data_IF_781987332400
#
_entry.id   IF_781987332400
#
_cell.length_a   1.000
_cell.length_b   1.000
_cell.length_c   1.000
_cell.angle_alpha   90.00
_cell.angle_beta   90.00
_cell.angle_gamma   90.00
#
_symmetry.space_group_name_H-M   'P 1'
#
loop_
_entity.id
_entity.type
_entity.pdbx_description
1 polymer ?
#
# COMPACT_ATOMS: atom_id res chain seq x y z
N UNK A 1 8.11 -5.15 18.17
CA UNK A 1 8.05 -4.25 17.12
C UNK A 1 6.35 -4.43 16.37
N UNK A 2 5.84 -3.96 16.21
CA UNK A 2 4.17 -3.51 16.03
C UNK A 2 4.12 -3.57 15.23
N UNK A 3 2.98 -4.18 13.98
CA UNK A 3 2.44 -3.89 12.62
C UNK A 3 1.32 -3.71 12.77
N UNK A 4 0.65 -2.70 12.47
CA UNK A 4 -0.97 -2.06 12.56
C UNK A 4 -1.08 -2.07 10.90
N UNK A 5 -2.30 -3.04 10.87
CA UNK A 5 -2.81 -3.42 9.39
C UNK A 5 -4.63 -2.86 9.55
N UNK A 6 -4.65 -2.38 8.47
CA UNK A 6 -6.08 -1.86 8.61
C UNK A 6 -7.15 -2.90 8.14
N UNK A 7 -6.83 -4.12 7.02
CA UNK A 7 -7.37 -5.34 6.33
C UNK A 7 -7.15 -6.48 7.68
N UNK A 8 -8.15 -7.63 7.72
CA UNK A 8 -7.81 -8.17 8.59
C UNK A 8 -6.75 -9.52 8.47
N UNK A 9 -6.11 -8.81 7.62
CA UNK A 9 -4.48 -10.10 7.11
C UNK A 9 -4.00 -8.97 6.84
N UNK A 10 -2.56 -9.24 6.81
CA UNK A 10 -1.21 -8.53 6.47
C UNK A 10 -1.07 -9.18 4.94
N UNK A 11 -0.27 -8.76 4.29
CA UNK A 11 0.36 -9.61 2.84
C UNK A 11 -0.76 -9.90 1.64
N UNK A 12 -1.71 -9.20 1.96
CA UNK A 12 -3.08 -9.86 1.08
C UNK A 12 -2.66 -9.33 -0.17
N UNK A 13 -2.02 -8.60 -0.65
CA UNK A 13 -1.91 -8.17 -2.15
C UNK A 13 -0.36 -8.62 -2.88
N UNK A 14 0.21 -9.26 -2.02
CA UNK A 14 1.17 -10.26 -2.21
C UNK A 14 0.98 -11.67 -3.27
N UNK A 15 1.92 -11.64 -3.72
CA UNK A 15 2.04 -12.98 -4.59
C UNK A 15 1.84 -14.66 -3.84
N UNK A 16 0.58 -15.49 -4.42
CA UNK A 16 0.70 -16.66 -3.04
C UNK A 16 2.06 -17.49 -2.29
N UNK A 17 2.71 -17.65 -3.08
CA UNK A 17 4.29 -18.34 -3.07
C UNK A 17 4.78 -17.32 -1.98
N UNK A 18 5.21 -15.83 -2.39
CA UNK A 18 6.19 -14.84 -1.52
C UNK A 18 5.14 -15.23 -0.44
N UNK A 19 3.90 -14.91 -0.08
CA UNK A 19 3.03 -14.84 1.35
C UNK A 19 3.48 -16.32 1.83
N UNK A 20 3.35 -17.23 1.10
CA UNK A 20 3.72 -18.89 2.07
C UNK A 20 4.94 -19.33 2.49
N UNK A 21 5.83 -18.00 2.14
CA UNK A 21 7.35 -18.43 2.85
C UNK A 21 7.32 -17.22 2.99
N UNK A 22 6.36 -16.19 3.87
CA UNK A 22 7.09 -15.36 4.73
C UNK A 22 6.29 -15.42 5.62
N UNK A 23 5.30 -15.90 5.48
CA UNK A 23 4.15 -15.40 6.75
C UNK A 23 4.51 -16.42 8.22
N UNK A 24 5.43 -17.69 7.95
CA UNK A 24 5.93 -18.57 8.76
C UNK A 24 7.18 -18.10 9.62
N UNK A 25 8.19 -16.46 8.94
CA UNK A 25 8.63 -16.54 9.41
C UNK A 25 8.38 -15.21 9.91
N UNK A 26 7.51 -14.48 9.74
CA UNK A 26 6.98 -13.36 10.83
C UNK A 26 6.36 -14.14 11.68
N UNK A 27 5.51 -14.55 11.99
CA UNK A 27 4.83 -15.79 12.95
C UNK A 27 5.71 -16.19 13.95
N UNK A 28 6.69 -16.21 13.01
CA UNK A 28 7.95 -17.26 14.01
C UNK A 28 8.67 -15.60 14.76
N UNK A 29 8.66 -14.88 14.76
CA UNK A 29 9.30 -13.27 15.06
C UNK A 29 8.44 -13.14 16.46
N UNK A 30 9.12 -12.41 17.30
CA UNK A 30 8.81 -11.33 18.30
C UNK A 30 7.67 -9.99 17.69
N UNK A 31 7.43 -10.27 16.65
CA UNK A 31 6.37 -9.45 16.24
C UNK A 31 5.25 -9.61 16.18
N UNK A 32 4.29 -8.37 17.17
CA UNK A 32 3.13 -8.39 17.22
C UNK A 32 2.08 -7.56 15.94
N UNK A 33 1.10 -8.24 15.65
CA UNK A 33 0.73 -7.69 14.24
C UNK A 33 -1.25 -7.36 14.77
N UNK A 34 -1.14 -6.13 14.86
CA UNK A 34 -2.82 -5.50 14.93
C UNK A 34 -3.22 -5.38 13.66
N UNK A 35 -4.45 -6.32 13.25
CA UNK A 35 -5.01 -6.51 11.77
C UNK A 35 -6.55 -5.80 12.59
N UNK A 36 -7.37 -5.03 11.25
CA UNK A 36 -8.67 -4.72 11.77
C UNK A 36 -8.35 -3.41 12.36
N UNK A 37 -6.86 -2.68 12.52
CA UNK A 37 -6.94 -1.35 13.30
C UNK A 37 -6.81 -0.60 12.69
N UNK A 38 -7.23 1.10 12.26
CA UNK A 38 -7.11 1.97 11.59
C UNK A 38 -6.31 2.50 12.08
N UNK A 39 -4.80 3.60 11.93
CA UNK A 39 -4.43 4.39 12.20
C UNK A 39 -5.28 5.96 12.04
N UNK A 40 -5.35 6.32 13.38
CA UNK A 40 -6.25 7.95 13.45
C UNK A 40 -5.46 9.31 13.95
N UNK A 41 -3.96 9.06 14.70
CA UNK A 41 -3.50 10.02 14.87
C UNK A 41 -2.21 9.38 15.09
N UNK A 42 -1.04 10.44 14.72
CA UNK A 42 0.44 10.22 15.11
C UNK A 42 0.81 11.52 15.77
N UNK A 43 1.25 11.66 17.05
CA UNK A 43 1.87 12.30 17.71
C UNK A 43 3.46 12.18 18.11
N UNK A 44 4.12 12.94 18.58
CA UNK A 44 5.74 12.89 18.96
C UNK A 44 6.40 11.48 19.01
N UNK A 45 5.51 10.76 20.11
CA UNK A 45 5.64 9.58 21.06
C UNK A 45 4.63 8.13 21.31
N UNK A 46 3.91 8.60 20.14
CA UNK A 46 2.80 7.56 20.13
C UNK A 46 1.71 7.76 18.45
N UNK A 47 1.05 6.79 18.70
CA UNK A 47 0.02 6.50 17.42
C UNK A 47 -1.38 5.99 18.13
N UNK A 48 -2.08 6.91 17.73
CA UNK A 48 -3.56 6.13 18.14
C UNK A 48 -4.40 5.48 17.14
N UNK A 49 -4.26 4.19 17.70
CA UNK A 49 -5.40 3.12 16.49
C UNK A 49 -6.52 2.97 17.07
N UNK A 50 -7.61 2.31 15.87
CA UNK A 50 -8.72 2.01 16.48
C UNK A 50 -9.25 1.07 16.01
N UNK A 51 -9.50 -0.05 17.04
CA UNK A 51 -9.88 -1.16 16.40
C UNK A 51 -11.48 -1.26 15.84
N UNK A 52 -11.36 -2.09 14.66
CA UNK A 52 -12.70 -1.69 13.10
C UNK A 52 -13.72 -2.11 14.05
N UNK A 53 -13.92 -3.25 15.06
CA UNK A 53 -14.84 -4.21 15.59
C UNK A 53 -15.68 -3.42 16.67
N UNK A 54 -14.26 -3.49 17.74
CA UNK A 54 -15.21 -2.89 19.09
C UNK A 54 -14.92 -1.53 18.75
N UNK A 55 -14.61 -0.66 18.02
CA UNK A 55 -14.46 0.88 18.00
C UNK A 55 -13.51 1.36 19.54
N UNK A 56 -12.83 1.01 19.76
CA UNK A 56 -12.32 1.15 21.00
C UNK A 56 -10.88 1.60 20.27
N UNK A 57 -10.33 3.02 21.07
CA UNK A 57 -9.21 3.60 20.61
C UNK A 57 -8.20 3.83 21.77
N UNK A 58 -6.75 2.66 21.10
CA UNK A 58 -5.67 2.94 22.24
C UNK A 58 -4.26 3.72 21.43
N UNK A 59 -3.57 4.02 22.44
CA UNK A 59 -1.85 4.00 22.20
C UNK A 59 -1.25 3.68 22.07
N UNK A 60 -0.44 3.66 21.03
CA UNK A 60 1.00 2.68 21.07
C UNK A 60 2.29 3.70 21.09
N UNK A 61 2.82 3.52 21.77
CA UNK A 61 4.41 4.41 22.06
C UNK A 61 5.45 3.90 21.24
N UNK A 62 6.17 4.77 20.72
CA UNK A 62 7.11 4.26 19.62
C UNK A 62 8.39 4.99 19.49
N UNK A 63 9.42 4.58 19.81
CA UNK A 63 10.82 5.49 19.35
C UNK A 63 10.54 5.81 17.62
N UNK A 64 10.36 5.13 17.26
CA UNK A 64 10.28 4.93 15.42
C UNK A 64 9.36 4.34 15.09
N UNK A 65 9.08 4.91 13.74
CA UNK A 65 7.72 4.33 13.33
C UNK A 65 7.68 4.46 11.58
N UNK A 66 7.57 3.14 10.86
CA UNK A 66 7.70 3.50 9.73
C UNK A 66 6.27 3.09 8.86
N UNK A 67 6.06 4.11 7.78
CA UNK A 67 4.85 4.29 7.27
C UNK A 67 4.95 3.50 5.88
N UNK A 68 4.15 2.21 5.69
CA UNK A 68 4.28 1.58 4.66
C UNK A 68 2.49 1.65 3.96
N UNK A 69 1.56 2.83 4.14
CA UNK A 69 0.40 3.03 4.08
C UNK A 69 -0.19 2.86 2.17
N UNK A 70 0.95 2.43 1.98
CA UNK A 70 0.41 2.45 0.17
C UNK A 70 0.68 3.84 -0.98
N UNK A 71 0.01 3.74 -1.82
CA UNK A 71 0.68 4.90 -2.83
C UNK A 71 -0.65 5.38 -3.71
N UNK A 72 -0.49 6.26 -4.13
CA UNK A 72 -1.31 6.98 -5.26
C UNK A 72 -1.14 6.96 -6.17
N UNK A 73 -1.84 6.91 -7.18
CA UNK A 73 -1.45 7.77 -8.70
C UNK A 73 -0.94 9.03 -8.54
N UNK A 74 -0.14 9.57 -9.89
CA UNK A 74 0.24 10.74 -9.27
C UNK A 74 0.62 11.07 -10.70
N UNK A 75 -0.10 11.71 -11.53
CA UNK A 75 -0.40 12.01 -13.15
C UNK A 75 -0.91 13.55 -13.32
N UNK A 76 0.07 14.43 -12.99
CA UNK A 76 -0.13 16.19 -13.30
C UNK A 76 -0.12 16.14 -14.64
N UNK A 77 0.52 16.14 -15.37
CA UNK A 77 0.65 16.04 -16.95
C UNK A 77 -0.63 15.75 -17.85
N UNK A 78 -1.30 14.59 -17.56
CA UNK A 78 -2.31 14.23 -18.32
C UNK A 78 -3.46 15.08 -19.11
N UNK A 79 -3.89 16.16 -18.29
CA UNK A 79 -4.75 17.22 -18.87
C UNK A 79 -4.67 17.90 -19.44
N UNK A 80 -2.96 18.30 -19.66
CA UNK A 80 -1.93 19.46 -20.74
C UNK A 80 -1.76 18.31 -21.97
N UNK A 81 -1.65 16.77 -21.37
CA UNK A 81 -1.25 16.05 -22.74
C UNK A 81 -2.38 15.95 -23.45
N UNK A 82 -3.75 15.66 -23.11
CA UNK A 82 -5.01 15.76 -23.75
C UNK A 82 -5.83 17.35 -24.75
N UNK A 83 -4.71 18.02 -23.87
CA UNK A 83 -5.29 19.42 -24.68
C UNK A 83 -4.30 19.38 -26.06
N UNK A 84 -3.17 18.67 -25.54
CA UNK A 84 -1.99 18.72 -27.03
C UNK A 84 -2.04 18.04 -28.32
N UNK A 85 -2.72 16.58 -27.39
CA UNK A 85 -2.73 15.49 -28.61
C UNK A 85 -4.18 14.61 -28.55
N UNK A 86 -4.26 14.52 -29.44
CA UNK A 86 -5.69 13.64 -29.78
C UNK A 86 -5.26 11.88 -29.33
N UNK A 87 -4.01 11.24 -29.04
CA UNK A 87 -4.00 10.01 -28.78
C UNK A 87 -3.12 9.96 -27.79
N UNK A 88 -3.46 10.36 -26.28
CA UNK A 88 -2.85 9.70 -25.12
C UNK A 88 -3.62 8.86 -23.94
N UNK A 89 -2.35 7.95 -24.06
CA UNK A 89 -2.52 6.34 -23.08
C UNK A 89 -1.42 6.96 -21.49
N UNK A 90 -2.41 6.80 -20.63
CA UNK A 90 -1.73 6.52 -19.61
C UNK A 90 -1.74 5.22 -19.06
N UNK A 91 0.01 5.45 -18.44
CA UNK A 91 0.07 3.65 -17.91
C UNK A 91 0.73 3.43 -17.13
N UNK A 92 1.34 2.24 -16.47
CA UNK A 92 2.13 2.12 -15.15
C UNK A 92 1.52 3.32 -14.05
N UNK A 93 2.09 3.28 -12.86
CA UNK A 93 1.91 4.28 -11.68
C UNK A 93 1.06 5.22 -11.98
N UNK A 94 1.56 6.29 -13.12
CA UNK A 94 0.47 7.21 -13.39
C UNK A 94 -0.91 6.77 -13.91
N UNK A 95 -0.93 5.80 -14.02
CA UNK A 95 -2.37 5.32 -13.96
C UNK A 95 -2.97 4.52 -12.58
N UNK A 96 -2.77 3.52 -12.31
CA UNK A 96 -2.68 2.66 -11.19
C UNK A 96 -1.29 2.36 -10.49
N UNK A 97 -1.00 2.59 -9.01
CA UNK A 97 0.24 1.87 -8.49
C UNK A 97 0.50 0.62 -8.17
N UNK A 98 1.48 -0.56 -8.67
CA UNK A 98 1.52 -1.35 -8.57
C UNK A 98 2.98 -2.05 -8.83
N UNK A 99 3.14 -3.13 -9.56
CA UNK A 99 4.60 -3.42 -9.45
C UNK A 99 5.43 -3.13 -10.79
N UNK A 100 6.91 -3.49 -10.75
CA UNK A 100 7.39 -3.11 -12.24
C UNK A 100 6.61 -4.14 -13.09
N UNK A 101 6.10 -5.65 -12.78
CA UNK A 101 5.45 -6.11 -14.08
C UNK A 101 4.73 -5.74 -14.65
N UNK A 102 4.09 -4.88 -13.66
CA UNK A 102 2.68 -4.70 -14.50
C UNK A 102 3.02 -3.56 -15.04
N UNK A 103 3.32 -2.48 -14.56
CA UNK A 103 4.29 -1.08 -15.10
C UNK A 103 4.85 -1.72 -16.77
N UNK A 104 5.19 -2.58 -16.80
CA UNK A 104 6.29 -2.96 -18.25
C UNK A 104 5.84 -4.01 -18.68
N UNK A 105 4.38 -4.60 -18.21
CA UNK A 105 3.10 -4.96 -19.02
C UNK A 105 2.29 -4.08 -19.77
N UNK A 106 1.65 -2.78 -19.03
CA UNK A 106 1.03 -2.32 -19.60
C UNK A 106 1.88 -1.03 -20.68
N UNK A 107 3.26 -0.92 -20.63
CA UNK A 107 4.01 -0.47 -21.47
C UNK A 107 3.88 -1.40 -22.90
N UNK A 108 4.20 -2.55 -22.84
CA UNK A 108 4.39 -3.52 -24.01
C UNK A 108 2.94 -3.73 -24.30
N UNK A 109 1.75 -3.76 -24.12
CA UNK A 109 0.48 -4.00 -24.56
C UNK A 109 0.47 -2.42 -25.07
N UNK A 110 0.54 -0.92 -24.35
CA UNK A 110 0.34 0.34 -25.30
C UNK A 110 1.28 0.80 -26.61
N UNK A 111 2.23 0.10 -26.36
CA UNK A 111 3.33 -0.36 -27.50
C UNK A 111 2.72 -0.96 -28.88
N UNK A 112 2.51 -2.34 -28.92
CA UNK A 112 1.74 -3.19 -29.43
C UNK A 112 0.73 -2.35 -30.35
N UNK A 113 0.02 -1.27 -29.84
CA UNK A 113 -1.54 -1.16 -30.50
C UNK A 113 -1.42 0.62 -30.55
N UNK A 114 -0.56 0.80 -31.32
CA UNK A 114 0.38 2.00 -31.88
C UNK A 114 0.09 2.17 -33.69
#
# INVERSE_FOLDING_TARGET
MTVVEMLGAILMKEEPLTRATTMPVILGSDMQILTDHRIEKVSEHAVTVTDLHTQEAKDLPFDTMVMALGTKPYNPLESAAREAFSDVRVIGDAQATANIAEATKAGFFAGLNI
#
